data_IF_077086337198
#
_entry.id   IF_077086337198
#
_cell.length_a   1.000
_cell.length_b   1.000
_cell.length_c   1.000
_cell.angle_alpha   90.00
_cell.angle_beta   90.00
_cell.angle_gamma   90.00
#
_symmetry.space_group_name_H-M   'P 1'
#
loop_
_entity.id
_entity.type
_entity.pdbx_description
1 polymer ?
#
# COMPACT_ATOMS: atom_id res chain seq x y z
N UNK A 1 -19.24 0.34 -26.35
CA UNK A 1 -19.43 -0.71 -25.48
C UNK A 1 -18.29 -1.36 -25.72
N UNK A 2 -17.83 -2.80 -24.62
CA UNK A 2 -16.83 -3.11 -24.61
C UNK A 2 -17.83 -4.64 -24.21
N UNK A 3 -17.77 -5.95 -24.49
CA UNK A 3 -18.38 -7.06 -23.84
C UNK A 3 -17.40 -7.90 -23.82
N UNK A 4 -17.81 -9.61 -22.96
CA UNK A 4 -17.33 -10.72 -23.34
C UNK A 4 -17.25 -11.47 -24.26
N UNK A 5 -15.30 -11.66 -25.02
CA UNK A 5 -15.05 -11.94 -25.84
C UNK A 5 -14.90 -11.05 -27.15
N UNK A 6 -14.88 -9.36 -26.86
CA UNK A 6 -14.80 -8.51 -27.90
C UNK A 6 -13.47 -8.13 -27.87
N UNK A 7 -12.36 -8.21 -29.05
CA UNK A 7 -10.69 -8.09 -29.01
C UNK A 7 -10.82 -6.35 -28.66
N UNK A 8 -9.82 -6.21 -27.87
CA UNK A 8 -9.17 -5.27 -27.50
C UNK A 8 -7.79 -4.95 -27.90
N UNK A 9 -7.32 -4.26 -28.49
CA UNK A 9 -5.94 -3.62 -28.24
C UNK A 9 -5.19 -3.05 -27.17
N UNK A 10 -4.18 -3.48 -26.23
CA UNK A 10 -3.93 -2.79 -24.86
C UNK A 10 -2.26 -2.25 -25.96
N UNK A 11 -1.68 -1.36 -24.79
CA UNK A 11 -0.60 -1.16 -24.64
C UNK A 11 -0.02 -1.12 -23.07
N UNK A 12 0.99 -1.70 -23.13
CA UNK A 12 1.40 -2.18 -21.33
C UNK A 12 3.17 -1.28 -21.34
N UNK A 13 3.15 -0.92 -20.18
CA UNK A 13 4.52 -0.38 -19.56
C UNK A 13 4.06 0.75 -18.28
N UNK A 14 5.04 1.05 -17.78
CA UNK A 14 5.26 2.12 -16.72
C UNK A 14 6.54 1.79 -15.87
N UNK A 15 6.85 2.60 -15.11
CA UNK A 15 7.91 3.01 -14.80
C UNK A 15 8.42 2.70 -13.11
N UNK A 16 6.96 3.29 -12.38
CA UNK A 16 6.41 2.77 -11.07
C UNK A 16 6.21 1.33 -10.73
N UNK A 17 7.18 0.73 -10.93
CA UNK A 17 6.68 -0.97 -10.19
C UNK A 17 7.86 -1.02 -8.63
N UNK A 18 7.59 -2.46 -8.95
CA UNK A 18 7.74 -3.23 -7.54
C UNK A 18 9.59 -2.94 -7.20
N UNK A 19 10.42 -2.46 -6.44
CA UNK A 19 11.81 -3.20 -6.11
C UNK A 19 12.08 -4.29 -5.72
N UNK A 20 12.14 -5.52 -6.62
CA UNK A 20 12.36 -6.55 -5.88
C UNK A 20 13.77 -7.44 -5.72
N UNK A 21 14.37 -6.02 -5.34
CA UNK A 21 15.76 -6.47 -5.12
C UNK A 21 15.79 -7.02 -3.12
N UNK A 22 16.75 -8.40 -2.94
CA UNK A 22 16.57 -9.01 -1.80
C UNK A 22 17.58 -8.41 -1.21
N UNK A 23 18.00 -8.56 -0.34
CA UNK A 23 16.82 -8.72 0.90
C UNK A 23 16.01 -7.66 0.93
N UNK A 24 14.49 -8.08 1.03
CA UNK A 24 13.39 -6.88 1.05
C UNK A 24 13.23 -5.25 2.03
N UNK A 25 13.03 -4.80 1.35
CA UNK A 25 12.79 -3.19 2.51
C UNK A 25 12.05 -3.29 2.80
N UNK A 26 11.62 -2.35 3.98
CA UNK A 26 10.67 -2.06 4.47
C UNK A 26 9.69 -1.37 2.79
N UNK A 27 8.34 -1.25 3.27
CA UNK A 27 7.51 -0.91 1.86
C UNK A 27 6.44 -0.02 2.31
N UNK A 28 6.00 1.29 1.61
CA UNK A 28 5.14 1.80 1.94
C UNK A 28 4.27 2.22 0.80
N UNK A 29 3.05 1.48 1.19
CA UNK A 29 2.06 1.67 0.07
C UNK A 29 0.91 3.09 0.05
N UNK A 30 0.32 3.26 -0.97
CA UNK A 30 -0.51 4.42 -0.82
C UNK A 30 -1.18 4.85 -1.88
N UNK A 31 -2.52 4.15 -1.67
CA UNK A 31 -3.48 4.62 -2.96
C UNK A 31 -4.82 5.14 -2.70
N UNK A 32 -4.85 6.03 -3.71
CA UNK A 32 -5.67 7.06 -3.90
C UNK A 32 -6.95 6.75 -4.54
N UNK A 33 -8.14 6.46 -4.13
CA UNK A 33 -9.31 6.31 -5.29
C UNK A 33 -8.96 5.13 -6.22
N UNK A 34 -8.93 4.91 -7.50
CA UNK A 34 -8.77 4.00 -8.23
C UNK A 34 -7.09 3.05 -8.41
N UNK A 35 -6.50 4.34 -7.83
CA UNK A 35 -5.19 3.87 -7.57
C UNK A 35 -5.09 2.82 -7.01
N UNK A 36 -5.61 2.81 -6.42
CA UNK A 36 -5.69 1.06 -5.79
C UNK A 36 -4.87 -0.35 -6.03
N UNK A 37 -5.21 0.03 -7.50
CA UNK A 37 -5.23 -0.90 -8.80
C UNK A 37 -3.37 -1.42 -8.73
N UNK A 38 -3.19 -0.70 -9.29
CA UNK A 38 -1.40 -0.69 -9.69
C UNK A 38 -0.76 -0.85 -8.10
N UNK A 39 -1.27 -0.22 -7.08
CA UNK A 39 -0.99 -0.30 -5.94
C UNK A 39 -0.58 -1.59 -4.91
N UNK A 40 -2.71 -2.39 -5.60
CA UNK A 40 -2.36 -3.65 -4.99
C UNK A 40 -2.28 -5.00 -5.42
N UNK A 41 -1.41 -4.77 -6.75
CA UNK A 41 -0.84 -5.77 -7.45
C UNK A 41 0.61 -5.82 -7.09
N UNK A 42 1.25 -4.20 -6.50
CA UNK A 42 2.94 -4.48 -5.86
C UNK A 42 2.84 -4.95 -4.74
N UNK A 43 1.79 -4.23 -3.84
CA UNK A 43 1.44 -4.92 -2.69
C UNK A 43 1.60 -6.43 -2.42
N UNK A 44 0.58 -7.58 -3.55
CA UNK A 44 0.53 -8.48 -3.75
C UNK A 44 1.76 -9.21 -3.54
N UNK A 45 2.57 -8.72 -4.71
CA UNK A 45 4.07 -9.04 -5.34
C UNK A 45 5.28 -9.17 -4.28
N UNK A 46 5.08 -7.94 -3.28
CA UNK A 46 5.82 -7.83 -1.95
C UNK A 46 5.18 -8.93 -0.94
N UNK A 47 4.05 -9.12 -0.98
CA UNK A 47 3.58 -10.36 0.08
C UNK A 47 4.25 -11.82 -0.03
N UNK A 48 4.30 -11.95 -1.53
CA UNK A 48 4.77 -13.69 -2.07
C UNK A 48 6.79 -13.22 -2.24
N UNK A 49 7.02 -12.13 -2.56
CA UNK A 49 8.56 -11.73 -2.35
C UNK A 49 9.12 -12.56 -0.83
N UNK A 50 8.34 -11.94 0.30
CA UNK A 50 8.33 -12.04 1.83
C UNK A 50 8.28 -13.51 1.82
N UNK A 51 7.49 -13.66 1.59
CA UNK A 51 6.91 -15.34 2.03
C UNK A 51 7.98 -16.18 1.24
N UNK A 52 8.70 -16.16 0.01
CA UNK A 52 9.67 -16.80 -0.50
C UNK A 52 10.49 -16.78 0.62
N UNK A 53 11.31 -15.33 1.03
CA UNK A 53 12.18 -15.32 1.64
C UNK A 53 12.27 -15.42 2.97
N UNK A 54 11.01 -15.49 3.82
CA UNK A 54 10.80 -16.06 5.06
C UNK A 54 11.39 -17.74 5.03
N UNK A 55 10.95 -18.53 4.32
CA UNK A 55 10.77 -19.99 3.66
C UNK A 55 11.80 -20.33 3.72
N UNK A 56 13.03 -19.43 2.67
CA UNK A 56 14.19 -19.67 2.30
C UNK A 56 15.32 -19.52 3.93
N UNK A 57 15.18 -18.97 4.50
CA UNK A 57 15.67 -18.01 5.55
C UNK A 57 15.43 -19.63 6.71
N UNK A 58 14.45 -20.25 6.74
CA UNK A 58 14.14 -21.48 7.69
C UNK A 58 14.73 -22.53 7.94
N UNK A 59 16.26 -22.29 7.86
CA UNK A 59 16.91 -23.67 8.32
C UNK A 59 16.70 -24.50 9.28
N UNK A 60 16.82 -25.46 10.09
CA UNK A 60 16.05 -25.93 10.99
C UNK A 60 17.29 -25.64 12.45
N UNK A 61 17.95 -24.76 12.35
CA UNK A 61 19.70 -24.55 13.47
C UNK A 61 19.13 -23.10 13.46
N UNK A 62 19.09 -22.49 14.85
CA UNK A 62 18.98 -21.12 15.66
C UNK A 62 18.11 -20.13 15.53
N UNK A 63 17.17 -19.77 17.10
CA UNK A 63 16.33 -18.90 17.82
C UNK A 63 16.99 -17.79 17.09
N UNK A 64 17.03 -17.31 15.62
CA UNK A 64 17.31 -16.18 14.65
C UNK A 64 15.89 -15.78 14.80
N UNK A 65 15.24 -14.82 14.98
CA UNK A 65 14.37 -13.83 14.87
C UNK A 65 14.23 -13.62 12.79
N UNK A 66 13.53 -14.13 12.43
CA UNK A 66 13.72 -13.61 10.81
C UNK A 66 13.55 -12.38 10.67
N UNK A 67 14.10 -11.16 10.51
CA UNK A 67 13.51 -9.67 10.32
C UNK A 67 12.84 -9.36 8.98
N UNK A 68 11.62 -9.91 8.97
CA UNK A 68 10.16 -9.95 8.49
C UNK A 68 10.35 -8.45 7.87
N UNK A 69 10.24 -8.17 6.32
CA UNK A 69 10.30 -7.03 6.38
C UNK A 69 9.26 -6.10 6.53
N UNK A 70 8.95 -5.38 7.33
CA UNK A 70 7.44 -4.76 7.71
C UNK A 70 6.64 -3.73 6.60
N UNK A 71 5.60 -3.84 6.09
CA UNK A 71 4.81 -3.00 5.48
C UNK A 71 3.81 -2.00 5.97
N UNK A 72 3.32 -0.95 5.33
CA UNK A 72 2.47 0.02 5.35
C UNK A 72 1.96 0.13 4.49
N UNK A 73 0.05 0.19 4.53
CA UNK A 73 -0.69 0.62 3.27
C UNK A 73 -1.58 1.68 3.73
N UNK A 74 -1.44 2.70 3.12
CA UNK A 74 -2.93 3.17 2.91
C UNK A 74 -3.46 3.47 1.91
N UNK A 75 -4.59 3.25 1.88
CA UNK A 75 -5.88 3.23 1.04
C UNK A 75 -7.26 4.65 1.54
N UNK A 76 -6.81 5.60 0.49
CA UNK A 76 -8.06 7.14 0.74
C UNK A 76 -8.76 6.64 -0.25
N UNK A 77 -10.08 7.02 -0.20
CA UNK A 77 -11.21 7.48 -0.92
C UNK A 77 -12.07 8.31 -0.42
N UNK A 78 -13.41 8.63 -1.06
CA UNK A 78 -14.19 9.63 -0.54
C UNK A 78 -15.01 9.50 0.68
N UNK A 79 -15.68 7.72 0.23
CA UNK A 79 -16.98 7.19 0.68
C UNK A 79 -16.87 6.02 1.30
N UNK A 80 -17.46 5.04 1.72
CA UNK A 80 -17.52 3.68 1.74
C UNK A 80 -17.40 2.94 0.27
N UNK A 81 -18.50 3.22 -0.54
CA UNK A 81 -18.93 2.81 -1.64
C UNK A 81 -17.67 2.96 -2.39
N UNK A 82 -16.98 3.31 -2.35
CA UNK A 82 -15.46 3.39 -3.27
C UNK A 82 -14.22 2.43 -2.76
N UNK A 83 -14.48 2.31 -1.60
CA UNK A 83 -13.21 1.12 -1.44
C UNK A 83 -13.85 0.07 -2.24
N UNK A 84 -13.21 0.23 -3.15
CA UNK A 84 -12.72 -1.00 -4.67
C UNK A 84 -11.53 -2.21 -3.48
N UNK A 85 -11.90 -3.56 -3.66
CA UNK A 85 -11.06 -4.07 -3.02
C UNK A 85 -10.34 -3.95 -1.22
N UNK A 86 -11.63 -3.65 -1.16
CA UNK A 86 -11.51 -3.36 0.35
C UNK A 86 -11.40 -4.59 1.44
N UNK A 87 -12.29 -5.66 1.16
CA UNK A 87 -12.51 -6.77 1.61
C UNK A 87 -11.18 -7.71 1.47
N UNK A 88 -10.83 -7.71 0.50
CA UNK A 88 -9.38 -8.22 -0.19
C UNK A 88 -8.15 -7.73 0.61
N UNK A 89 -8.09 -6.57 0.58
CA UNK A 89 -6.71 -5.78 1.19
C UNK A 89 -6.84 -5.79 3.02
N UNK A 90 -7.99 -5.98 3.47
CA UNK A 90 -7.97 -6.63 4.52
C UNK A 90 -7.70 -8.13 5.17
N UNK A 91 -8.01 -8.63 4.09
CA UNK A 91 -8.06 -10.22 4.39
C UNK A 91 -6.04 -10.58 4.07
N UNK A 92 -5.54 -9.81 3.20
CA UNK A 92 -4.09 -10.02 2.46
C UNK A 92 -3.25 -9.31 4.04
N UNK A 93 -3.46 -8.39 4.50
CA UNK A 93 -3.01 -7.55 5.60
C UNK A 93 -3.12 -8.71 7.01
N UNK A 94 -3.88 -9.36 7.18
CA UNK A 94 -5.02 -9.77 8.37
C UNK A 94 -3.51 -10.45 8.76
N UNK A 95 -2.78 -11.62 8.46
CA UNK A 95 -1.72 -12.09 9.32
C UNK A 95 -0.24 -11.78 9.84
N UNK A 96 -0.18 -10.53 8.53
CA UNK A 96 0.87 -9.68 9.13
C UNK A 96 0.43 -8.39 10.46
N UNK A 97 -0.23 -8.17 10.18
CA UNK A 97 -1.18 -7.59 11.38
C UNK A 97 -1.18 -7.75 12.70
N UNK A 98 -1.22 -8.74 12.59
CA UNK A 98 -1.55 -9.82 14.03
C UNK A 98 0.25 -10.48 14.55
N UNK A 99 1.07 -10.22 13.28
CA UNK A 99 2.22 -10.48 14.01
C UNK A 99 3.05 -9.13 14.34
N UNK A 100 2.19 -8.11 13.81
CA UNK A 100 2.97 -6.75 14.15
C UNK A 100 4.00 -5.89 13.39
N UNK A 101 3.45 -7.23 11.87
CA UNK A 101 4.96 -6.18 10.78
C UNK A 101 4.02 -5.49 9.66
N UNK A 102 2.68 -6.03 9.62
CA UNK A 102 1.54 -5.10 8.49
C UNK A 102 0.78 -4.00 9.44
N UNK A 103 0.89 -2.62 8.91
CA UNK A 103 0.26 -1.51 9.12
C UNK A 103 -0.70 -1.80 8.03
N UNK A 104 -2.15 -1.70 8.24
CA UNK A 104 -2.94 -1.33 7.08
C UNK A 104 -3.96 -0.41 7.85
N UNK A 105 -4.59 0.36 6.74
CA UNK A 105 -5.01 2.02 6.84
C UNK A 105 -6.15 2.33 5.90
N UNK A 106 -7.53 2.43 6.33
CA UNK A 106 -8.42 2.50 5.24
C UNK A 106 -9.13 4.12 5.91
N UNK A 107 -9.05 5.13 4.72
CA UNK A 107 -9.54 6.51 5.37
C UNK A 107 -10.46 6.99 4.39
N UNK A 108 -11.16 7.74 4.94
CA UNK A 108 -12.49 8.66 4.24
C UNK A 108 -12.09 9.95 4.36
N UNK A 109 -12.34 10.62 2.77
CA UNK A 109 -11.83 12.52 2.48
C UNK A 109 -12.95 13.11 2.92
N UNK A 110 -13.85 12.89 2.69
CA UNK A 110 -15.34 13.42 2.50
C UNK A 110 -16.37 13.17 3.35
N UNK A 111 -16.40 12.07 3.74
CA UNK A 111 -17.88 11.70 4.70
C UNK A 111 -17.44 12.12 6.13
N UNK A 112 -18.92 12.51 6.29
CA UNK A 112 -18.97 12.95 7.74
C UNK A 112 -19.81 11.82 8.28
N UNK A 113 -20.97 11.19 7.73
CA UNK A 113 -21.62 9.99 8.52
C UNK A 113 -21.31 8.83 8.67
N UNK A 114 -21.57 8.92 9.83
CA UNK A 114 -21.36 7.79 11.09
C UNK A 114 -20.92 6.32 9.99
N UNK A 115 -19.44 5.88 10.09
CA UNK A 115 -18.75 4.84 9.52
C UNK A 115 -19.72 3.93 9.80
N UNK A 116 -20.31 3.68 8.24
CA UNK A 116 -20.79 2.08 8.53
C UNK A 116 -19.60 1.00 8.41
N UNK A 117 -19.04 0.64 9.32
CA UNK A 117 -17.51 0.15 9.67
C UNK A 117 -18.35 -1.59 9.37
N UNK A 118 -19.65 -1.63 8.98
CA UNK A 118 -20.06 -3.40 8.63
C UNK A 118 -18.96 -3.99 7.94
N UNK A 119 -19.03 -3.32 6.92
CA UNK A 119 -17.96 -4.09 5.78
C UNK A 119 -16.24 -4.12 5.93
N UNK A 120 -16.11 -3.63 6.88
CA UNK A 120 -14.31 -3.27 7.16
C UNK A 120 -14.25 -4.45 8.53
N UNK A 121 -12.89 -4.98 8.05
CA UNK A 121 -13.39 -5.94 8.96
C UNK A 121 -12.19 -5.31 10.42
N UNK A 122 -12.38 -5.65 11.31
CA UNK A 122 -12.32 -5.09 12.64
C UNK A 122 -10.46 -4.69 13.18
N UNK A 123 -10.01 -5.38 12.32
CA UNK A 123 -8.33 -5.31 12.52
C UNK A 123 -7.62 -3.71 11.48
N UNK A 124 -8.43 -3.75 10.98
CA UNK A 124 -8.11 -2.30 9.82
C UNK A 124 -8.75 -1.06 10.27
N UNK A 125 -7.57 -0.39 10.82
CA UNK A 125 -8.56 0.83 11.25
C UNK A 125 -9.29 2.16 10.35
N UNK A 126 -10.17 2.61 10.65
CA UNK A 126 -10.45 3.16 9.37
C UNK A 126 -10.55 4.71 9.64
N UNK A 127 -10.13 5.49 9.14
CA UNK A 127 -10.06 7.36 9.66
C UNK A 127 -10.94 7.97 8.62
N UNK A 128 -10.82 9.38 9.27
CA UNK A 128 -11.79 10.30 8.60
C UNK A 128 -10.29 11.38 8.14
N UNK A 129 -10.65 12.02 7.10
CA UNK A 129 -10.16 13.19 7.00
C UNK A 129 -8.51 13.09 6.10
N UNK A 130 -7.93 13.72 5.55
CA UNK A 130 -6.42 13.42 5.15
C UNK A 130 -5.61 13.59 6.21
N UNK A 131 -5.17 12.22 5.95
CA UNK A 131 -4.52 10.70 7.29
C UNK A 131 -3.02 11.61 6.64
N UNK A 132 -2.42 11.40 5.35
CA UNK A 132 -1.36 11.23 4.59
C UNK A 132 -0.14 11.38 5.53
N UNK A 133 -0.33 12.41 5.69
CA UNK A 133 1.28 13.23 6.31
C UNK A 133 1.62 12.53 7.64
N UNK A 134 0.13 12.31 8.35
CA UNK A 134 0.92 11.63 9.66
C UNK A 134 1.12 10.23 9.37
N UNK A 135 0.68 9.10 8.48
CA UNK A 135 0.72 7.88 8.21
C UNK A 135 2.40 8.01 7.42
N UNK A 136 2.55 8.67 6.87
CA UNK A 136 3.85 8.97 6.52
C UNK A 136 5.02 9.25 7.25
N UNK A 137 4.86 9.99 8.48
CA UNK A 137 5.74 10.25 9.43
C UNK A 137 5.80 8.93 10.27
N UNK A 138 5.08 7.52 10.50
CA UNK A 138 5.23 6.63 11.03
C UNK A 138 5.94 5.65 9.85
N UNK A 139 6.50 6.02 9.03
CA UNK A 139 7.00 5.11 8.19
C UNK A 139 8.40 4.82 8.46
N UNK A 140 9.21 3.65 8.06
CA UNK A 140 10.43 3.42 8.37
C UNK A 140 11.34 4.20 6.69
N UNK A 141 12.07 4.84 7.74
CA UNK A 141 13.28 5.73 7.09
C UNK A 141 14.34 5.26 6.04
N UNK A 142 14.24 4.17 5.79
CA UNK A 142 14.75 3.24 4.78
C UNK A 142 14.23 2.48 4.01
N UNK A 143 12.96 2.87 3.90
CA UNK A 143 12.17 2.06 3.45
C UNK A 143 11.51 2.80 1.35
N UNK A 144 11.03 1.96 1.05
CA UNK A 144 10.50 2.58 -0.53
C UNK A 144 9.34 2.62 -0.56
N UNK A 145 8.95 3.72 -1.11
CA UNK A 145 7.65 4.68 -0.89
C UNK A 145 6.65 3.80 -2.45
N UNK A 146 5.63 3.70 -2.60
CA UNK A 146 4.39 3.36 -3.81
C UNK A 146 3.90 4.08 -3.78
N UNK A 147 3.40 5.01 -4.36
CA UNK A 147 1.76 6.12 -4.37
C UNK A 147 1.06 5.92 -5.50
N UNK A 148 0.26 6.05 -5.41
CA UNK A 148 -0.82 5.80 -6.50
C UNK A 148 -2.31 6.46 -6.33
N UNK A 149 -2.59 7.53 -6.86
CA UNK A 149 -3.67 8.43 -7.08
C UNK A 149 -3.90 9.83 -7.71
N UNK A 150 -4.81 10.67 -7.05
CA UNK A 150 -4.98 12.23 -7.47
C UNK A 150 -3.75 12.80 -7.76
N UNK A 151 -3.52 13.26 -8.33
CA UNK A 151 -2.09 14.69 -8.72
C UNK A 151 -1.53 15.38 -7.47
N UNK A 152 -2.83 15.60 -6.88
CA UNK A 152 -2.75 16.42 -5.58
C UNK A 152 -2.27 15.55 -4.18
N UNK A 153 -2.45 14.33 -4.24
CA UNK A 153 -2.74 13.20 -3.34
C UNK A 153 -0.70 13.15 -3.08
N UNK A 154 -0.59 13.03 -5.07
CA UNK A 154 1.33 12.64 -5.09
C UNK A 154 1.62 13.75 -4.80
N UNK A 155 1.57 14.76 -5.21
CA UNK A 155 2.68 16.33 -5.22
C UNK A 155 2.58 16.58 -3.70
N UNK A 156 1.31 16.76 -2.68
CA UNK A 156 1.63 16.38 -0.87
C UNK A 156 2.70 15.12 -0.92
N UNK A 157 2.35 13.57 -1.35
CA UNK A 157 3.36 13.41 -0.12
C UNK A 157 4.47 13.12 -1.01
N UNK A 158 4.67 13.47 -2.41
CA UNK A 158 6.71 13.60 -2.53
C UNK A 158 7.22 14.65 -1.79
N UNK A 159 6.27 15.72 -1.91
CA UNK A 159 6.88 17.19 -0.81
C UNK A 159 7.26 16.63 0.31
N UNK A 160 5.93 16.09 1.03
CA UNK A 160 6.26 15.27 2.27
C UNK A 160 7.20 14.53 2.38
N UNK A 161 7.94 13.60 1.71
CA UNK A 161 8.69 12.43 1.46
C UNK A 161 10.16 12.82 1.26
N UNK A 162 10.22 14.18 0.58
CA UNK A 162 11.27 14.65 -0.11
C UNK A 162 12.00 16.07 1.13
N UNK A 163 11.35 16.82 1.26
CA UNK A 163 11.16 18.02 1.97
C UNK A 163 11.51 18.40 3.57
N UNK A 164 10.22 16.94 3.94
CA UNK A 164 9.95 16.94 5.59
C UNK A 164 10.93 15.89 6.30
N UNK A 165 10.44 14.74 4.94
CA UNK A 165 11.59 13.31 6.10
C UNK A 165 12.46 13.11 4.80
N UNK A 166 13.16 13.93 4.36
CA UNK A 166 14.56 13.76 3.42
C UNK A 166 14.87 12.64 2.77
N UNK A 167 13.73 11.44 2.64
CA UNK A 167 13.57 10.07 1.33
C UNK A 167 14.53 10.78 0.54
N UNK A 168 15.06 10.07 -0.03
CA UNK A 168 15.96 10.39 -1.57
C UNK A 168 14.85 10.01 -2.67
N UNK A 169 14.76 10.64 -3.71
CA UNK A 169 13.97 10.46 -5.07
C UNK A 169 13.85 9.19 -5.31
N UNK A 170 14.78 8.32 -5.28
CA UNK A 170 15.18 6.88 -6.18
C UNK A 170 14.65 5.91 -4.93
N UNK A 171 13.93 6.27 -3.98
CA UNK A 171 13.25 5.23 -3.34
C UNK A 171 11.19 5.87 -2.72
N UNK A 172 10.61 6.89 -4.01
CA UNK A 172 9.95 7.39 -4.33
C UNK A 172 9.50 6.88 -5.57
N UNK A 173 8.56 6.19 -5.93
CA UNK A 173 7.64 5.14 -6.58
C UNK A 173 6.30 6.13 -6.59
N UNK A 174 6.07 6.67 -7.81
CA UNK A 174 4.45 7.24 -7.90
C UNK A 174 4.08 6.91 -9.50
N UNK A 175 2.83 6.76 -9.46
CA UNK A 175 2.07 7.06 -10.68
C UNK A 175 0.94 8.28 -10.58
N UNK A 176 0.84 9.52 -11.58
CA UNK A 176 -0.42 10.38 -11.16
C UNK A 176 -1.91 9.65 -12.00
N UNK A 177 -2.79 9.52 -11.36
CA UNK A 177 -4.19 9.25 -12.04
C UNK A 177 -4.64 10.23 -12.22
N UNK A 178 -5.57 10.45 -13.40
CA UNK A 178 -6.09 11.79 -14.13
C UNK A 178 -7.69 11.32 -14.14
#
# INVERSE_FOLDING_TARGET
QCSVGFPIEMRVGGNSVLDEQLPLRPSVFCAGGIGVSPILSQYREFLFLRDKTDAASGSPDANVTVDTAPTMFLYTVSSTTELVFGSELAELSHQGSQLGHDKMVFALTQNKESLDSRDIPSHVPCRTGRVLADFLNDAPHDANFYICGPPSMIDDAVNHLTNIRAIPQERIYYEKWW
#
